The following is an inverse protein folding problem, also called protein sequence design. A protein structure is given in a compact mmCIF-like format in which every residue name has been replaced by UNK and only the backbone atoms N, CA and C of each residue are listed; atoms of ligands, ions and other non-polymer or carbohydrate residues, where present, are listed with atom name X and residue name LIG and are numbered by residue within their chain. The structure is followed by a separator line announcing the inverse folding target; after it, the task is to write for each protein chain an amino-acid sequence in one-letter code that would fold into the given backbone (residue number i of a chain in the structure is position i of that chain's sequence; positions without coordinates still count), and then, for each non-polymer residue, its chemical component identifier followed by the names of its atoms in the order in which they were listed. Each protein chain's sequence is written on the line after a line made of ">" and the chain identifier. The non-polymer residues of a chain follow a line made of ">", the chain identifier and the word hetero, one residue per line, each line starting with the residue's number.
data_IF_602279772145
#
_entry.id   IF_602279772145
#
_cell.length_a   1.000
_cell.length_b   1.000
_cell.length_c   1.000
_cell.angle_alpha   90.00
_cell.angle_beta   90.00
_cell.angle_gamma   90.00
#
_symmetry.space_group_name_H-M   'P 1'
#
loop_
_entity.id
_entity.type
_entity.pdbx_description
1 polymer ?
#
# COMPACT_ATOMS: atom_id res chain seq x y z
N UNK A 1 23.31 -2.62 -19.08
CA UNK A 1 22.20 -3.31 -18.36
C UNK A 1 21.16 -2.88 -17.74
N UNK A 2 20.20 -2.73 -16.86
CA UNK A 2 18.85 -1.99 -16.99
C UNK A 2 19.36 -1.87 -15.58
N UNK A 3 20.07 -2.07 -14.77
CA UNK A 3 20.45 -2.11 -13.61
C UNK A 3 21.93 -2.71 -13.44
N UNK A 4 22.57 -1.56 -12.30
CA UNK A 4 24.24 -1.64 -12.12
C UNK A 4 23.75 -2.17 -10.17
N UNK A 5 23.97 -2.86 -10.09
CA UNK A 5 23.91 -3.45 -8.52
C UNK A 5 24.73 -3.32 -8.13
N UNK A 6 26.46 -2.99 -8.48
CA UNK A 6 26.92 -1.97 -7.04
C UNK A 6 26.78 -0.24 -7.18
N UNK A 7 25.80 0.16 -7.87
CA UNK A 7 25.84 1.41 -7.78
C UNK A 7 24.34 1.42 -7.34
N UNK A 8 23.18 0.60 -7.71
CA UNK A 8 21.96 0.90 -7.23
C UNK A 8 21.54 0.10 -5.70
N UNK A 9 22.48 -1.08 -5.13
CA UNK A 9 22.26 -1.56 -4.20
C UNK A 9 23.12 -0.83 -2.82
N UNK A 10 21.60 -0.24 -2.21
CA UNK A 10 22.79 0.31 -0.90
C UNK A 10 22.16 1.97 -1.31
N UNK A 11 22.02 1.98 -2.78
CA UNK A 11 21.88 3.65 -2.57
C UNK A 11 20.63 4.09 -1.86
N UNK A 12 20.78 5.70 -1.22
CA UNK A 12 19.52 6.32 -0.74
C UNK A 12 19.93 7.70 -1.64
N UNK A 13 17.95 7.68 -1.55
CA UNK A 13 17.67 8.92 -2.52
C UNK A 13 18.03 9.77 -1.50
N UNK A 14 17.77 11.39 -1.94
CA UNK A 14 17.91 12.57 -1.87
C UNK A 14 16.74 12.40 -0.08
N UNK A 15 17.21 13.07 0.45
CA UNK A 15 15.85 13.38 1.57
C UNK A 15 14.90 14.36 1.42
N UNK A 16 13.49 14.26 1.23
CA UNK A 16 12.18 14.33 0.69
C UNK A 16 11.68 15.39 2.00
N UNK A 17 11.19 16.46 2.20
CA UNK A 17 10.79 17.48 3.52
C UNK A 17 9.13 16.88 2.87
N UNK A 18 8.32 16.77 3.79
CA UNK A 18 6.83 17.03 3.44
C UNK A 18 6.26 17.08 4.50
N UNK A 19 5.05 17.82 4.46
CA UNK A 19 3.64 17.86 5.44
C UNK A 19 2.57 17.13 5.26
N UNK A 20 1.71 17.26 6.20
CA UNK A 20 0.14 16.79 6.07
C UNK A 20 -0.42 17.77 7.27
N UNK A 21 -1.91 17.40 6.84
CA UNK A 21 -2.54 18.31 8.11
C UNK A 21 -3.98 17.20 8.21
N UNK A 22 -4.87 17.17 9.15
CA UNK A 22 -5.95 16.28 9.65
C UNK A 22 -6.64 16.37 8.18
N UNK A 23 -6.71 17.63 7.22
CA UNK A 23 -7.38 17.54 6.62
C UNK A 23 -7.10 15.96 5.17
N UNK A 24 -6.21 16.17 5.04
CA UNK A 24 -5.71 15.43 4.36
C UNK A 24 -5.46 13.78 4.26
N UNK A 25 -5.46 13.45 6.15
CA UNK A 25 -5.64 12.24 6.91
C UNK A 25 -7.87 11.85 6.76
N UNK A 26 -8.16 12.82 6.71
CA UNK A 26 -9.84 12.58 6.71
C UNK A 26 -9.81 12.38 5.40
N UNK A 27 -9.42 13.04 4.79
CA UNK A 27 -9.63 12.60 2.88
C UNK A 27 -9.14 11.38 2.54
N UNK A 28 -7.96 10.63 3.25
CA UNK A 28 -7.47 9.65 2.94
C UNK A 28 -8.42 8.53 3.13
N UNK A 29 -8.83 8.93 4.80
CA UNK A 29 -9.97 8.25 4.71
C UNK A 29 -10.96 8.09 4.41
N UNK A 30 -11.63 9.04 4.23
CA UNK A 30 -13.00 8.96 2.74
C UNK A 30 -12.14 8.42 1.34
N UNK A 31 -11.25 8.55 1.11
CA UNK A 31 -10.91 7.94 -0.12
C UNK A 31 -10.78 5.92 0.52
N UNK A 32 -11.17 5.77 1.37
CA UNK A 32 -11.02 4.24 1.57
C UNK A 32 -12.42 3.59 2.05
N UNK A 33 -13.62 4.89 1.82
CA UNK A 33 -14.66 4.29 2.31
C UNK A 33 -15.14 4.70 3.60
N UNK A 34 -14.61 4.94 4.32
CA UNK A 34 -15.00 5.52 5.81
C UNK A 34 -15.84 6.29 5.81
N UNK A 35 -16.73 6.27 6.87
CA UNK A 35 -17.78 7.19 6.73
C UNK A 35 -19.31 6.55 5.82
N UNK A 36 -19.25 5.39 5.29
CA UNK A 36 -19.67 5.07 4.39
C UNK A 36 -21.66 5.01 5.32
N UNK A 37 -21.93 4.69 6.14
CA UNK A 37 -22.41 5.15 7.44
C UNK A 37 -22.33 6.45 8.15
N UNK A 38 -23.18 7.29 7.94
CA UNK A 38 -22.57 8.14 9.20
C UNK A 38 -23.57 8.06 10.50
N UNK A 39 -24.09 7.09 10.88
CA UNK A 39 -24.89 6.81 11.88
C UNK A 39 -23.97 5.79 12.67
N UNK A 40 -22.51 5.43 12.17
CA UNK A 40 -21.53 4.58 13.51
C UNK A 40 -20.37 5.48 13.58
N UNK A 41 -20.43 5.58 14.91
CA UNK A 41 -19.62 6.55 15.49
C UNK A 41 -17.96 5.63 14.87
N UNK A 42 -17.66 4.67 15.16
CA UNK A 42 -16.69 3.95 15.08
C UNK A 42 -15.97 4.78 13.27
N UNK A 43 -17.04 4.70 12.38
CA UNK A 43 -16.38 5.13 11.30
C UNK A 43 -16.28 6.70 11.66
N UNK A 44 -17.05 7.49 12.21
CA UNK A 44 -16.44 9.04 12.38
C UNK A 44 -15.39 9.43 12.88
N UNK A 45 -14.55 8.31 14.14
CA UNK A 45 -13.07 8.36 14.34
C UNK A 45 -12.31 9.01 13.33
N UNK A 46 -12.76 8.22 12.47
CA UNK A 46 -11.57 8.76 11.32
C UNK A 46 -11.62 10.29 10.19
N UNK A 47 -13.09 10.96 11.01
CA UNK A 47 -13.47 11.86 9.96
C UNK A 47 -13.66 13.44 10.76
N UNK A 48 -13.88 13.18 11.93
CA UNK A 48 -14.97 13.83 12.48
C UNK A 48 -13.92 14.88 13.46
N UNK A 49 -13.23 14.73 13.82
CA UNK A 49 -12.40 15.47 15.17
C UNK A 49 -11.35 16.53 14.70
N UNK A 50 -10.89 16.93 14.95
CA UNK A 50 -9.59 18.09 15.05
C UNK A 50 -8.41 17.28 15.11
N UNK A 51 -8.95 15.72 15.89
CA UNK A 51 -7.85 15.08 16.01
C UNK A 51 -8.10 13.70 15.64
N UNK A 52 -8.42 13.38 14.35
CA UNK A 52 -8.75 11.79 13.65
C UNK A 52 -7.56 10.95 13.91
N UNK A 53 -8.18 9.74 14.29
CA UNK A 53 -6.99 8.61 14.58
C UNK A 53 -6.57 8.21 12.53
N UNK A 54 -5.46 8.36 12.76
CA UNK A 54 -4.56 7.94 11.82
C UNK A 54 -4.50 6.49 11.35
N UNK A 55 -4.62 5.92 10.59
CA UNK A 55 -4.42 4.47 10.19
C UNK A 55 -2.53 4.79 9.82
N UNK A 56 -2.50 3.46 10.05
CA UNK A 56 -0.49 3.27 9.97
C UNK A 56 -0.46 3.33 8.42
N UNK A 57 -1.63 2.69 7.60
CA UNK A 57 -1.32 3.18 5.79
C UNK A 57 -1.34 4.57 5.21
N UNK A 58 -1.80 5.37 5.62
CA UNK A 58 -1.67 6.85 5.72
C UNK A 58 -0.32 7.20 5.35
N UNK A 59 0.72 6.62 6.28
CA UNK A 59 2.30 6.78 5.87
C UNK A 59 2.59 6.27 4.85
N UNK A 60 2.07 5.57 4.22
CA UNK A 60 2.54 4.77 2.55
C UNK A 60 2.58 6.25 1.49
N UNK A 61 1.38 6.89 1.67
CA UNK A 61 0.77 8.02 0.72
C UNK A 61 1.36 9.63 1.25
N UNK A 62 1.47 9.41 2.47
CA UNK A 62 1.74 10.59 3.37
C UNK A 62 2.59 11.81 2.03
N UNK A 63 4.12 11.14 2.37
CA UNK A 63 5.23 11.96 1.18
C UNK A 63 4.56 12.73 -0.34
N UNK A 64 3.57 11.40 -0.85
CA UNK A 64 3.01 11.71 -2.30
C UNK A 64 1.75 12.68 -2.03
N UNK A 65 1.17 12.68 -1.16
CA UNK A 65 -0.03 13.17 -0.88
C UNK A 65 -0.69 14.27 -1.73
N UNK A 66 0.14 15.42 -1.93
CA UNK A 66 -0.19 16.49 -2.56
C UNK A 66 0.57 16.48 -4.24
N UNK A 67 1.13 15.57 -4.80
CA UNK A 67 1.62 15.31 -5.98
C UNK A 67 0.29 15.52 -7.02
N UNK A 68 0.10 16.04 -7.98
CA UNK A 68 -0.70 16.08 -9.06
C UNK A 68 0.37 15.03 -10.50
N UNK A 69 1.08 14.84 -10.06
CA UNK A 69 2.14 14.22 -11.33
C UNK A 69 3.20 13.16 -11.03
N UNK A 70 3.51 12.27 -12.07
CA UNK A 70 4.29 11.39 -11.54
C UNK A 70 5.65 11.65 -10.62
N UNK A 71 6.80 11.18 -10.20
CA UNK A 71 7.33 11.85 -9.60
C UNK A 71 8.88 11.78 -10.45
N UNK A 72 9.48 12.66 -11.40
CA UNK A 72 10.24 12.65 -11.99
C UNK A 72 11.70 12.22 -11.19
N UNK A 73 11.76 10.88 -10.39
CA UNK A 73 12.83 10.44 -9.81
C UNK A 73 13.89 9.56 -10.47
N UNK A 74 15.43 9.83 -10.83
CA UNK A 74 16.20 8.63 -11.04
C UNK A 74 16.54 8.10 -10.21
N UNK A 75 16.78 6.68 -10.38
CA UNK A 75 17.13 5.81 -9.35
C UNK A 75 18.85 5.87 -9.56
N UNK A 76 19.84 5.64 -8.78
CA UNK A 76 20.69 5.37 -8.82
C UNK A 76 21.11 3.88 -9.52
N UNK A 77 21.83 3.80 -10.51
CA UNK A 77 22.50 2.58 -11.10
C UNK A 77 21.10 1.43 -11.31
N UNK A 78 19.58 2.07 -11.39
CA UNK A 78 18.65 1.67 -12.02
C UNK A 78 17.91 2.10 -13.00
N UNK A 79 18.09 2.00 -14.43
CA UNK A 79 17.62 2.32 -15.64
C UNK A 79 15.95 1.42 -16.65
N UNK A 80 15.12 1.76 -15.76
CA UNK A 80 14.22 0.18 -16.09
C UNK A 80 13.01 1.24 -16.67
N UNK A 81 12.24 0.56 -18.06
CA UNK A 81 11.03 1.44 -18.57
C UNK A 81 9.59 1.11 -17.16
N UNK A 82 9.14 2.26 -16.76
CA UNK A 82 8.44 2.68 -15.75
C UNK A 82 7.17 2.22 -16.54
N UNK A 83 6.74 2.31 -17.62
CA UNK A 83 5.36 1.42 -18.20
C UNK A 83 5.40 0.04 -17.49
N UNK A 84 6.56 -0.51 -17.30
CA UNK A 84 6.12 -1.99 -17.45
C UNK A 84 6.45 -2.31 -15.54
N UNK A 85 6.38 -1.28 -14.83
CA UNK A 85 6.68 -1.60 -13.47
C UNK A 85 5.05 -2.08 -12.86
N UNK A 86 5.06 -3.17 -11.80
CA UNK A 86 4.25 -3.20 -11.09
C UNK A 86 4.47 -2.88 -9.67
N UNK A 87 3.47 -2.27 -8.90
CA UNK A 87 3.40 -2.13 -7.48
C UNK A 87 3.34 -3.42 -7.29
N UNK A 88 4.26 -4.42 -6.16
CA UNK A 88 4.63 -5.56 -6.06
C UNK A 88 4.32 -6.33 -4.27
N UNK A 89 4.92 -5.05 -3.47
CA UNK A 89 4.46 -5.47 -2.01
C UNK A 89 4.67 -3.88 -1.11
N UNK A 90 3.71 -3.92 -0.49
CA UNK A 90 3.74 -2.82 0.28
C UNK A 90 3.70 -3.29 2.40
N UNK A 91 4.36 -2.44 3.16
CA UNK A 91 4.41 -2.72 4.56
C UNK A 91 4.68 -0.95 5.25
N UNK A 92 4.19 -1.19 6.35
CA UNK A 92 4.29 -0.10 7.21
C UNK A 92 4.41 -0.49 8.15
N UNK A 93 5.32 -0.05 9.48
CA UNK A 93 5.94 -0.50 10.81
C UNK A 93 5.88 0.82 11.36
N UNK A 94 5.25 1.18 12.23
CA UNK A 94 5.18 2.79 13.23
C UNK A 94 5.33 1.91 14.94
N UNK A 95 5.86 2.99 15.43
CA UNK A 95 6.71 2.96 16.62
C UNK A 95 5.41 2.98 17.57
N UNK A 96 4.44 3.92 17.04
CA UNK A 96 3.26 4.63 17.80
C UNK A 96 2.25 5.02 16.75
N UNK A 97 1.62 6.02 17.19
CA UNK A 97 0.39 6.70 16.39
C UNK A 97 1.11 7.82 15.38
N UNK A 98 0.59 7.41 14.64
CA UNK A 98 0.88 8.71 13.48
C UNK A 98 0.25 9.97 13.81
N UNK A 99 0.54 11.21 14.12
CA UNK A 99 0.06 12.48 14.56
C UNK A 99 -0.91 13.16 13.02
N UNK A 100 -2.26 13.26 13.53
CA UNK A 100 -3.06 13.46 12.48
C UNK A 100 -2.61 15.00 12.09
N UNK A 101 -1.58 15.28 12.39
CA UNK A 101 -0.96 16.43 11.56
C UNK A 101 0.57 16.97 11.51
N UNK A 102 1.80 16.95 10.80
CA UNK A 102 2.90 17.50 11.27
C UNK A 102 3.63 17.26 9.86
N UNK A 103 4.96 17.16 10.04
CA UNK A 103 6.02 17.39 9.12
C UNK A 103 7.33 16.41 9.08
N UNK A 104 7.16 15.68 8.05
CA UNK A 104 8.33 14.77 7.92
C UNK A 104 9.41 14.78 6.86
N UNK A 105 11.06 14.25 7.19
CA UNK A 105 11.94 14.16 6.38
C UNK A 105 11.58 12.74 5.60
N UNK A 106 11.69 11.96 4.38
CA UNK A 106 11.89 10.85 4.16
C UNK A 106 13.22 10.57 3.47
N UNK A 107 13.59 9.75 4.12
CA UNK A 107 15.19 8.42 3.52
C UNK A 107 14.61 7.45 2.76
N UNK A 108 15.03 7.17 1.22
CA UNK A 108 14.32 5.84 0.97
C UNK A 108 16.02 5.64 0.57
N UNK A 109 15.99 4.05 1.07
CA UNK A 109 17.56 3.39 0.57
C UNK A 109 16.71 2.05 -0.24
N UNK A 110 17.72 1.79 -1.39
CA UNK A 110 17.32 0.23 -2.06
C UNK A 110 17.94 -0.58 -1.05
N UNK A 111 17.55 -1.70 -0.82
CA UNK A 111 17.49 -2.59 0.58
C UNK A 111 18.27 -4.00 -0.20
N UNK A 112 17.49 -4.39 -1.39
CA UNK A 112 17.27 -5.76 -2.35
C UNK A 112 16.74 -5.74 -3.91
N UNK A 113 17.85 -6.21 -4.70
CA UNK A 113 17.12 -6.49 -5.74
C UNK A 113 17.75 -7.45 -6.45
N UNK A 114 16.89 -8.07 -7.41
CA UNK A 114 16.60 -9.66 -6.85
C UNK A 114 16.31 -9.92 -8.58
N UNK A 115 17.21 -10.98 -9.26
CA UNK A 115 17.32 -11.12 -10.93
C UNK A 115 16.16 -12.41 -10.89
N UNK A 116 14.66 -12.00 -11.11
CA UNK A 116 14.07 -13.25 -11.86
C UNK A 116 14.36 -14.00 -13.61
N UNK A 117 15.55 -13.53 -13.93
CA UNK A 117 15.47 -13.63 -15.61
C UNK A 117 14.94 -12.44 -16.12
N UNK A 118 13.52 -12.85 -15.99
CA UNK A 118 12.86 -12.60 -17.09
C UNK A 118 12.46 -11.08 -16.60
N UNK A 119 12.52 -10.79 -15.28
CA UNK A 119 12.01 -9.55 -14.51
C UNK A 119 13.46 -9.24 -13.42
N UNK A 120 12.63 -7.49 -13.04
CA UNK A 120 13.55 -7.39 -11.74
C UNK A 120 12.36 -6.87 -10.33
N UNK A 121 13.19 -7.55 -9.28
CA UNK A 121 12.49 -7.35 -8.57
C UNK A 121 13.05 -6.46 -6.88
N UNK A 122 12.61 -5.23 -6.84
CA UNK A 122 13.39 -3.75 -6.25
C UNK A 122 12.54 -3.66 -4.92
N UNK A 123 13.37 -3.79 -4.00
CA UNK A 123 13.14 -3.64 -2.60
C UNK A 123 13.65 -2.41 -2.33
N UNK A 124 12.86 -1.62 -1.76
CA UNK A 124 13.41 -0.49 -0.99
C UNK A 124 12.99 0.18 0.55
N UNK A 125 13.30 0.76 2.02
CA UNK A 125 13.25 0.59 2.11
C UNK A 125 13.17 2.69 2.99
N UNK A 126 11.80 3.22 3.16
CA UNK A 126 11.95 4.31 3.40
C UNK A 126 11.32 4.64 5.06
N UNK A 127 12.31 5.33 5.68
CA UNK A 127 12.48 5.94 6.75
C UNK A 127 11.86 7.18 7.45
N UNK A 128 11.24 7.64 8.10
CA UNK A 128 10.44 9.09 8.05
C UNK A 128 10.98 8.87 9.63
N UNK A 129 11.36 10.74 9.55
CA UNK A 129 11.59 11.26 10.87
C UNK A 129 10.62 12.47 10.79
N UNK A 130 10.89 12.77 12.23
CA UNK A 130 9.89 14.30 12.08
C UNK A 130 11.44 15.28 12.33
N UNK A 131 10.96 16.39 12.67
CA UNK A 131 11.97 17.38 12.70
C UNK A 131 13.06 17.50 13.81
N UNK A 132 12.62 16.60 14.61
CA UNK A 132 13.64 16.16 15.99
C UNK A 132 14.52 15.14 15.89
N UNK A 133 14.05 14.56 14.74
CA UNK A 133 14.59 13.69 14.59
C UNK A 133 14.36 11.95 15.30
N UNK A 134 12.99 12.23 16.01
CA UNK A 134 12.33 11.12 16.44
C UNK A 134 11.48 10.15 14.83
N UNK A 135 11.79 8.73 14.96
CA UNK A 135 11.11 8.22 13.84
C UNK A 135 9.41 7.85 14.31
N UNK A 136 8.86 8.54 13.04
CA UNK A 136 7.39 8.58 12.48
C UNK A 136 6.83 7.17 12.23
N UNK A 137 7.85 6.55 10.75
CA UNK A 137 7.60 4.99 10.80
C UNK A 137 8.32 4.47 9.73
N UNK A 138 8.43 3.51 9.54
CA UNK A 138 9.09 2.80 8.20
C UNK A 138 7.74 2.46 7.24
N UNK A 139 8.68 2.43 5.96
CA UNK A 139 7.61 1.69 4.93
C UNK A 139 8.76 0.95 4.17
N UNK A 140 8.83 -0.37 3.91
CA UNK A 140 9.26 -1.23 2.54
C UNK A 140 8.37 -1.38 1.75
N UNK A 141 8.75 -1.69 0.52
CA UNK A 141 7.77 -1.34 -0.72
C UNK A 141 8.83 -1.85 -1.78
N UNK A 142 7.95 -3.14 -2.52
CA UNK A 142 8.60 -3.52 -3.88
C UNK A 142 7.90 -3.05 -5.28
N UNK A 143 8.90 -3.00 -6.11
CA UNK A 143 7.79 -3.03 -7.71
C UNK A 143 8.87 -4.19 -8.20
N UNK A 144 7.82 -4.55 -9.03
CA UNK A 144 8.09 -5.54 -10.38
C UNK A 144 8.21 -4.87 -11.83
N UNK A 145 9.50 -5.18 -11.85
CA UNK A 145 9.66 -4.47 -13.50
C UNK A 145 9.86 -5.89 -14.18
N UNK A 146 9.02 -6.25 -15.57
CA UNK A 146 8.72 -7.02 -16.58
C UNK A 146 9.94 -7.02 -17.66
N UNK A 147 10.29 -7.59 -17.86
CA UNK A 147 11.49 -7.39 -18.75
C UNK A 147 12.85 -7.10 -18.64
N UNK A 148 12.69 -6.48 -17.26
CA UNK A 148 14.02 -6.17 -17.16
C UNK A 148 15.33 -6.77 -16.01
N UNK A 149 14.92 -7.82 -16.33
CA UNK A 149 15.39 -8.97 -15.75
C UNK A 149 16.97 -9.63 -16.32
N UNK A 150 18.03 -10.47 -15.94
CA UNK A 150 19.32 -10.80 -16.77
C UNK A 150 20.35 -10.05 -16.66
N UNK A 151 20.29 -9.37 -15.62
CA UNK A 151 21.40 -8.39 -14.81
C UNK A 151 22.21 -9.57 -14.19
N UNK A 152 22.53 -10.54 -13.61
CA UNK A 152 23.10 -11.15 -13.38
C UNK A 152 23.27 -11.42 -11.29
N UNK A 153 22.27 -10.39 -11.34
CA UNK A 153 21.87 -10.67 -9.43
C UNK A 153 21.16 -11.94 -8.83
N UNK A 154 21.25 -11.89 -7.52
CA UNK A 154 20.49 -13.24 -6.71
C UNK A 154 19.21 -13.36 -7.29
N UNK A 155 18.88 -14.51 -7.05
CA UNK A 155 17.33 -14.85 -7.43
C UNK A 155 16.06 -14.39 -6.58
N UNK A 156 16.42 -14.46 -5.18
CA UNK A 156 15.84 -13.96 -3.83
C UNK A 156 14.90 -14.90 -3.88
N UNK A 157 14.05 -14.91 -2.48
CA UNK A 157 13.29 -15.75 -2.29
C UNK A 157 12.18 -16.20 -3.48
N UNK A 158 12.13 -17.63 -3.73
CA UNK A 158 10.90 -18.38 -4.47
C UNK A 158 10.21 -19.17 -3.74
N UNK A 159 8.77 -18.20 -3.35
CA UNK A 159 7.37 -18.94 -2.56
C UNK A 159 6.30 -17.79 -2.79
N UNK A 160 5.18 -18.41 -2.49
CA UNK A 160 3.72 -18.01 -2.67
C UNK A 160 3.42 -17.51 -1.15
N UNK A 161 3.30 -16.81 -0.97
CA UNK A 161 2.12 -16.40 0.29
C UNK A 161 1.16 -17.36 0.13
N UNK A 162 0.91 -18.66 0.25
CA UNK A 162 -0.35 -19.27 0.20
C UNK A 162 -0.95 -19.12 1.97
N UNK A 163 -1.71 -18.98 1.25
CA UNK A 163 -3.12 -19.43 2.95
C UNK A 163 -2.89 -20.27 3.26
N UNK A 164 -2.92 -20.44 4.91
CA UNK A 164 -2.55 -21.76 5.41
C UNK A 164 -4.19 -22.64 5.07
N UNK A 165 -3.75 -23.77 4.95
CA UNK A 165 -4.43 -25.22 4.70
C UNK A 165 -5.57 -25.35 5.77
N UNK A 166 -6.35 -24.19 6.25
CA UNK A 166 -7.01 -24.96 7.05
C UNK A 166 -8.11 -23.33 6.81
N UNK A 167 -9.71 -23.62 7.71
CA UNK A 167 -10.80 -22.69 7.47
C UNK A 167 -10.39 -21.43 8.36
N UNK A 168 -10.78 -20.39 7.60
CA UNK A 168 -10.02 -18.93 8.27
C UNK A 168 -11.15 -18.86 9.50
N UNK A 169 -10.50 -17.87 10.45
CA UNK A 169 -10.87 -17.76 11.62
C UNK A 169 -12.03 -16.25 11.40
N UNK A 170 -11.70 -16.02 10.95
CA UNK A 170 -12.66 -14.98 10.76
C UNK A 170 -13.00 -14.69 8.90
N UNK A 171 -13.92 -14.13 8.42
CA UNK A 171 -14.03 -13.66 7.24
C UNK A 171 -14.92 -12.48 7.69
N UNK A 172 -14.33 -11.30 6.04
CA UNK A 172 -14.87 -10.00 6.71
C UNK A 172 -15.15 -9.63 5.37
N UNK A 173 -16.10 -8.81 5.19
CA UNK A 173 -16.83 -8.13 3.87
C UNK A 173 -16.68 -6.61 3.48
N UNK A 174 -16.01 -6.34 2.55
CA UNK A 174 -16.06 -4.37 2.48
C UNK A 174 -16.55 -4.31 0.97
N UNK A 175 -17.55 -3.42 0.86
CA UNK A 175 -17.72 -2.94 -0.79
C UNK A 175 -17.15 -2.20 -0.82
N UNK A 176 -16.55 -2.07 -2.41
CA UNK A 176 -15.78 -0.95 -3.03
C UNK A 176 -17.29 0.12 -3.30
N UNK A 177 -16.94 1.69 -3.71
CA UNK A 177 -17.68 2.28 -4.30
C UNK A 177 -17.39 2.38 -5.86
N UNK A 178 -18.37 2.45 -6.63
CA UNK A 178 -18.32 2.81 -8.09
C UNK A 178 -17.08 4.36 -8.19
N UNK A 179 -17.57 5.07 -7.38
CA UNK A 179 -16.36 5.92 -7.30
C UNK A 179 -14.83 5.70 -6.54
N UNK A 180 -14.74 4.89 -6.01
CA UNK A 180 -13.74 4.77 -5.08
C UNK A 180 -12.17 5.31 -5.75
N UNK A 181 -11.99 4.53 -6.59
CA UNK A 181 -10.88 5.48 -7.38
C UNK A 181 -10.46 6.96 -7.65
N UNK A 182 -11.59 7.35 -7.67
CA UNK A 182 -11.81 8.36 -8.40
C UNK A 182 -11.39 9.62 -7.05
N UNK A 183 -12.22 9.25 -5.83
CA UNK A 183 -11.68 9.61 -4.53
C UNK A 183 -10.40 9.43 -3.83
N UNK A 184 -9.90 8.04 -4.05
CA UNK A 184 -8.47 7.67 -3.69
C UNK A 184 -7.33 8.62 -4.65
N UNK A 185 -7.50 8.41 -5.49
CA UNK A 185 -6.61 9.28 -6.45
C UNK A 185 -6.50 11.19 -5.92
N UNK A 186 -7.41 11.26 -5.17
CA UNK A 186 -7.15 12.92 -4.56
C UNK A 186 -5.75 12.17 -3.94
N UNK A 187 -5.63 10.94 -2.94
CA UNK A 187 -4.01 10.86 -1.87
C UNK A 187 -3.27 10.48 -3.05
N UNK A 188 -2.88 11.63 -4.08
CA UNK A 188 -1.33 12.04 -4.73
C UNK A 188 -1.55 10.92 -5.77
N UNK A 189 -1.78 9.79 -5.90
CA UNK A 189 -1.80 8.81 -6.75
C UNK A 189 -2.58 9.17 -8.46
N UNK A 190 -1.98 10.16 -9.35
CA UNK A 190 -3.07 10.42 -10.32
C UNK A 190 -2.95 9.74 -11.67
N UNK A 191 -2.26 8.26 -11.73
CA UNK A 191 -1.96 7.69 -12.66
C UNK A 191 -3.77 7.03 -13.36
N UNK A 192 -3.47 7.49 -14.89
CA UNK A 192 -4.48 7.44 -15.14
C UNK A 192 -5.18 5.91 -15.73
N UNK A 193 -4.51 5.13 -15.48
CA UNK A 193 -5.28 3.26 -15.20
C UNK A 193 -6.54 3.34 -14.12
N UNK A 194 -6.54 4.42 -13.07
CA UNK A 194 -7.46 4.09 -12.44
C UNK A 194 -8.64 5.29 -12.87
N UNK A 195 -8.36 6.05 -13.88
CA UNK A 195 -9.53 7.26 -13.92
C UNK A 195 -9.88 7.30 -15.54
N UNK A 196 -9.76 6.83 -16.71
CA UNK A 196 -9.22 7.34 -17.55
C UNK A 196 -9.61 5.60 -18.44
N UNK A 197 -10.82 5.07 -19.01
CA UNK A 197 -11.34 4.33 -19.56
C UNK A 197 -10.63 3.56 -20.97
N UNK A 198 -10.08 5.08 -21.95
CA UNK A 198 -9.53 4.55 -23.11
C UNK A 198 -8.20 4.45 -22.71
N UNK A 199 -7.28 4.62 -21.61
CA UNK A 199 -5.71 4.34 -21.00
C UNK A 199 -6.12 3.09 -20.50
N UNK A 200 -7.11 2.63 -19.62
CA UNK A 200 -7.64 1.46 -19.11
C UNK A 200 -6.90 0.28 -20.55
N UNK A 201 -8.49 0.63 -21.20
CA UNK A 201 -8.45 -0.46 -22.06
C UNK A 201 -6.91 -0.45 -23.28
N UNK A 202 -6.65 0.27 -23.24
CA UNK A 202 -4.81 0.13 -23.82
C UNK A 202 -4.29 -0.31 -23.06
N UNK A 203 -4.00 -0.50 -21.62
CA UNK A 203 -3.48 -1.52 -20.95
C UNK A 203 -4.08 -2.38 -20.56
N UNK A 204 -5.25 -3.32 -21.37
CA UNK A 204 -5.99 -4.55 -21.75
C UNK A 204 -6.76 -4.77 -20.35
N UNK A 205 -7.13 -3.88 -19.91
CA UNK A 205 -8.00 -3.86 -18.65
C UNK A 205 -9.52 -3.48 -19.24
N UNK A 206 -10.68 -3.62 -19.03
CA UNK A 206 -12.17 -3.75 -19.54
C UNK A 206 -12.41 -2.49 -18.79
N UNK A 207 -12.10 -1.76 -17.81
CA UNK A 207 -12.56 -0.24 -17.40
C UNK A 207 -11.31 -0.19 -16.16
N UNK A 208 -11.17 1.22 -16.07
CA UNK A 208 -10.42 1.40 -14.87
C UNK A 208 -10.18 0.56 -13.74
N UNK A 209 -8.87 0.30 -12.98
CA UNK A 209 -8.85 -0.39 -11.93
C UNK A 209 -9.10 0.16 -10.75
N UNK A 210 -9.43 -0.27 -10.09
CA UNK A 210 -8.56 0.13 -8.14
C UNK A 210 -7.24 0.69 -7.96
N UNK A 211 -6.75 1.46 -7.16
CA UNK A 211 -5.31 1.31 -6.83
C UNK A 211 -4.98 0.57 -5.90
N UNK A 212 -4.26 -0.29 -6.11
CA UNK A 212 -3.87 -1.05 -5.46
C UNK A 212 -3.34 -1.13 -3.90
N UNK A 213 -3.03 0.30 -3.55
CA UNK A 213 -2.83 1.10 -2.11
C UNK A 213 -4.03 1.40 -1.58
N UNK A 214 -5.13 1.69 -2.35
CA UNK A 214 -6.79 1.76 -1.90
C UNK A 214 -7.13 0.01 -1.17
N UNK A 215 -7.01 -0.64 -2.19
CA UNK A 215 -7.50 -2.43 -1.41
C UNK A 215 -6.54 -2.45 -0.71
N UNK A 216 -5.32 -2.20 -0.45
CA UNK A 216 -4.81 -2.33 0.96
C UNK A 216 -4.87 -1.75 2.72
N UNK A 217 -5.05 -0.29 1.38
CA UNK A 217 -5.75 0.91 2.77
C UNK A 217 -6.93 0.26 3.77
N UNK A 218 -8.01 -0.07 2.66
CA UNK A 218 -9.48 -0.57 3.10
C UNK A 218 -9.21 -1.80 3.72
N UNK A 219 -8.31 -3.00 3.49
CA UNK A 219 -8.35 -4.05 4.02
C UNK A 219 -7.58 -3.60 5.63
N UNK A 220 -6.82 -3.15 5.77
CA UNK A 220 -5.75 -2.32 7.17
C UNK A 220 -7.28 -2.03 7.99
N UNK A 221 -7.85 -0.91 7.49
CA UNK A 221 -9.05 -0.33 8.20
C UNK A 221 -9.75 -1.37 8.63
N UNK A 222 -10.58 -1.98 7.49
CA UNK A 222 -11.34 -3.24 8.14
C UNK A 222 -10.75 -4.04 9.28
N UNK A 223 -9.61 -4.63 9.38
CA UNK A 223 -8.38 -5.58 10.20
C UNK A 223 -8.39 -4.90 11.33
N UNK A 224 -8.58 -3.35 11.60
CA UNK A 224 -8.01 -2.59 12.47
C UNK A 224 -9.57 -2.28 13.26
N UNK A 225 -10.59 -1.90 12.35
CA UNK A 225 -12.41 -2.30 13.28
C UNK A 225 -12.69 -3.23 13.31
N UNK A 226 -12.25 -4.61 13.59
CA UNK A 226 -12.26 -5.82 13.83
C UNK A 226 -11.83 -6.18 14.65
N UNK A 227 -10.51 -6.32 14.56
CA UNK A 227 -9.49 -7.20 15.51
C UNK A 227 -8.88 -6.30 16.65
N UNK A 228 -9.12 -4.76 16.57
CA UNK A 228 -8.46 -3.56 17.53
C UNK A 228 -9.55 -2.62 18.50
N UNK A 229 -11.04 -2.89 17.44
CA UNK A 229 -12.42 -2.63 18.43
C UNK A 229 -11.96 -0.86 17.36
N UNK A 230 -11.22 -0.57 16.14
CA UNK A 230 -10.45 0.19 15.59
C UNK A 230 -9.48 1.33 16.15
N UNK A 231 -9.19 0.79 17.36
CA UNK A 231 -7.72 1.44 18.14
C UNK A 231 -6.76 1.30 17.11
N UNK A 232 -6.21 2.57 16.87
CA UNK A 232 -5.07 2.70 15.67
C UNK A 232 -3.72 2.23 16.43
N UNK A 233 -3.40 2.53 17.33
CA UNK A 233 -2.49 2.56 18.86
C UNK A 233 -2.27 1.00 19.01
N UNK A 234 -2.99 0.02 18.65
CA UNK A 234 -2.41 -1.59 18.94
C UNK A 234 -2.05 -2.04 17.34
N UNK A 235 -2.02 -1.18 16.10
CA UNK A 235 -1.11 -1.66 15.39
C UNK A 235 0.45 -1.25 15.43
N UNK A 236 1.14 -2.56 15.20
CA UNK A 236 2.95 -2.11 14.75
C UNK A 236 3.02 -2.15 13.79
N UNK A 237 2.57 -3.17 12.88
CA UNK A 237 3.16 -3.60 11.76
C UNK A 237 1.78 -4.20 10.63
N UNK A 238 1.86 -3.64 9.50
CA UNK A 238 0.80 -3.77 8.27
C UNK A 238 1.46 -4.26 6.92
N UNK A 239 1.36 -5.26 6.33
CA UNK A 239 1.99 -5.11 5.12
C UNK A 239 0.98 -6.45 4.36
N UNK A 240 1.41 -6.47 2.62
CA UNK A 240 0.53 -7.03 1.77
C UNK A 240 1.44 -7.61 0.71
N UNK A 241 1.20 -8.49 -0.24
CA UNK A 241 1.47 -8.15 -1.75
C UNK A 241 0.49 -8.18 -2.44
N UNK A 242 0.20 -7.13 -3.48
CA UNK A 242 -0.22 -7.04 -4.31
C UNK A 242 -0.86 -8.19 -5.34
N UNK A 243 -1.29 -8.82 -5.49
CA UNK A 243 -1.62 -10.08 -6.28
C UNK A 243 -2.33 -10.14 -7.80
N UNK A 244 -3.14 -9.55 -7.61
CA UNK A 244 -4.38 -9.05 -8.77
C UNK A 244 -5.31 -7.77 -8.83
N UNK A 245 -6.22 -7.24 -9.48
CA UNK A 245 -6.40 -5.87 -9.43
C UNK A 245 -7.75 -5.82 -9.09
N UNK A 246 -8.75 -4.77 -8.29
CA UNK A 246 -10.31 -4.94 -8.27
C UNK A 246 -10.30 -4.02 -9.18
N UNK A 247 -11.78 -3.77 -9.39
CA UNK A 247 -12.32 -3.05 -10.03
C UNK A 247 -13.57 -2.43 -8.90
N UNK A 248 -13.36 -0.98 -9.06
CA UNK A 248 -14.64 -0.22 -8.08
C UNK A 248 -15.90 -0.78 -8.14
N UNK A 249 -16.29 -0.86 -7.51
CA UNK A 249 -18.19 -1.58 -7.22
C UNK A 249 -18.06 -3.11 -6.76
N UNK A 250 -16.59 -3.51 -7.13
CA UNK A 250 -16.62 -5.18 -6.44
C UNK A 250 -16.24 -5.11 -5.04
N UNK A 251 -16.85 -6.13 -4.33
CA UNK A 251 -16.58 -6.27 -2.45
C UNK A 251 -15.05 -7.27 -2.57
N UNK A 252 -14.46 -6.97 -1.37
CA UNK A 252 -13.59 -7.12 -1.24
C UNK A 252 -14.23 -8.27 0.23
N UNK A 253 -13.41 -9.62 -0.11
CA UNK A 253 -13.59 -10.76 0.81
C UNK A 253 -12.32 -11.13 1.56
N UNK A 254 -12.09 -10.59 3.15
CA UNK A 254 -11.07 -10.80 3.73
C UNK A 254 -10.89 -12.42 4.60
N UNK A 255 -10.30 -13.17 4.18
CA UNK A 255 -10.13 -13.83 5.00
C UNK A 255 -9.05 -14.45 5.74
N UNK A 256 -9.26 -14.25 7.44
CA UNK A 256 -8.15 -13.97 8.33
C UNK A 256 -8.08 -15.39 8.99
N UNK A 257 -6.79 -15.37 9.23
CA UNK A 257 -6.29 -16.95 10.28
C UNK A 257 -5.32 -16.31 11.27
N UNK A 258 -5.63 -16.43 12.32
CA UNK A 258 -5.11 -16.09 13.74
C UNK A 258 -3.50 -16.81 13.84
N UNK A 259 -2.65 -16.71 14.21
CA UNK A 259 -0.89 -17.21 13.96
C UNK A 259 -0.06 -16.57 15.16
N UNK A 260 0.37 -17.27 16.00
CA UNK A 260 1.50 -16.92 16.82
C UNK A 260 1.31 -14.82 17.42
N UNK A 261 0.09 -15.07 17.35
CA UNK A 261 -0.26 -13.78 18.26
C UNK A 261 -0.48 -12.43 17.26
N UNK A 262 -0.26 -12.91 16.17
CA UNK A 262 -0.08 -11.87 15.02
C UNK A 262 -1.36 -12.67 14.16
N UNK A 263 -1.71 -12.02 12.66
CA UNK A 263 -2.96 -12.43 11.93
C UNK A 263 -1.97 -12.52 10.57
N UNK A 264 -2.76 -13.27 9.45
CA UNK A 264 -2.29 -13.61 8.07
C UNK A 264 -3.65 -13.45 7.73
N UNK A 265 -3.75 -12.69 6.26
CA UNK A 265 -5.08 -12.68 5.30
C UNK A 265 -4.79 -13.03 3.42
N UNK A 266 -5.72 -13.04 3.47
CA UNK A 266 -6.28 -12.72 1.71
C UNK A 266 -7.07 -12.10 1.51
N UNK A 267 -7.08 -11.01 0.13
CA UNK A 267 -8.47 -10.73 0.06
C UNK A 267 -8.06 -11.27 -1.52
N UNK A 268 -10.17 -11.49 -1.62
CA UNK A 268 -10.31 -11.90 -2.79
C UNK A 268 -11.42 -10.78 -3.47
N UNK A 269 -11.93 -11.09 -4.63
CA UNK A 269 -13.08 -10.51 -5.57
C UNK A 269 -14.19 -11.48 -5.37
N UNK A 270 -15.05 -11.90 -4.63
CA UNK A 270 -15.72 -12.69 -4.75
C UNK A 270 -16.97 -12.84 -6.35
N UNK A 271 -17.11 -11.68 -6.90
CA UNK A 271 -17.50 -11.48 -8.53
C UNK A 271 -16.55 -11.75 -9.52
N UNK A 272 -15.57 -12.77 -9.10
CA UNK A 272 -14.61 -12.52 -9.86
C UNK A 272 -13.82 -14.37 -9.63
N UNK A 273 -14.42 -15.07 -9.33
CA UNK A 273 -14.82 -16.52 -9.22
C UNK A 273 -13.68 -16.92 -7.65
N UNK A 274 -13.87 -15.53 -6.86
CA UNK A 274 -12.81 -15.25 -6.31
C UNK A 274 -11.60 -14.79 -6.40
N UNK A 275 -10.86 -14.14 -7.44
CA UNK A 275 -9.90 -13.67 -7.92
C UNK A 275 -9.11 -12.86 -6.67
N UNK A 276 -8.16 -13.44 -6.00
CA UNK A 276 -6.80 -12.71 -5.22
C UNK A 276 -6.85 -11.58 -5.96
N UNK A 277 -7.00 -10.25 -4.99
CA UNK A 277 -6.49 -8.97 -4.92
C UNK A 277 -5.18 -8.77 -4.19
N UNK A 278 -5.27 -9.53 -2.81
CA UNK A 278 -3.86 -9.35 -1.87
C UNK A 278 -4.14 -10.50 -1.41
N UNK A 279 -1.97 -10.71 -1.38
CA UNK A 279 -2.24 -12.23 -0.71
C UNK A 279 -0.56 -11.61 0.42
N UNK A 280 -0.66 -12.72 1.33
CA UNK A 280 0.23 -12.61 2.18
C UNK A 280 0.01 -11.57 3.19
N UNK A 281 -1.12 -11.33 3.76
CA UNK A 281 -2.05 -10.25 4.30
C UNK A 281 -0.77 -10.27 5.79
N UNK A 282 0.19 -9.48 6.26
CA UNK A 282 0.75 -9.48 7.54
C UNK A 282 -0.45 -8.55 8.56
N UNK A 283 -0.66 -8.93 9.66
CA UNK A 283 -0.93 -7.98 10.67
C UNK A 283 -0.71 -8.00 12.24
N UNK A 284 0.47 -7.13 12.33
CA UNK A 284 1.30 -7.40 13.77
C UNK A 284 0.50 -6.81 14.71
N UNK A 285 -0.36 -6.86 16.09
CA UNK A 285 -0.81 -6.06 17.02
C UNK A 285 0.67 -4.97 17.32
N UNK A 286 0.50 -4.41 18.21
CA UNK A 286 1.60 -3.96 19.33
C UNK A 286 1.90 -4.49 20.07
#
# INVERSE_FOLDING_TARGET
>A
MPINLDEALGAELAPVEFSWTSSDVQLYHLGLGAGADPMDKRELRYLTDDTPQVLPTFGNVAQSFHMTEPPAVKFPGIDIELSKVLHASEAVTVPGPIPPSGTGTAVTRFTEIWDKGKAAVIWSETTVNDPAGTLLWTQKRSIFARGEGGFGGDRGPSGSSAAPDRSPDLELTVPTSPQQALLYRMCGDRNPLHSDPDFAAAAGFPRPILHGLCTYGMTCKTLVDNLLDGDVSGLKTYGARMAGVVFPGETLRISVWKQDGAYTATVTAPERDNAVALAGVEFVPA
#
